data_IF_427355262969
#
_entry.id   IF_427355262969
#
_cell.length_a   1.000
_cell.length_b   1.000
_cell.length_c   1.000
_cell.angle_alpha   90.00
_cell.angle_beta   90.00
_cell.angle_gamma   90.00
#
_symmetry.space_group_name_H-M   'P 1'
#
loop_
_entity.id
_entity.type
_entity.pdbx_description
1 polymer ?
#
# COMPACT_ATOMS: atom_id res chain seq x y z
N UNK A 1 -19.24 29.45 7.52
CA UNK A 1 -19.74 28.52 7.79
C UNK A 1 -18.91 27.50 7.44
N UNK A 2 -17.30 27.02 7.70
CA UNK A 2 -16.51 25.94 6.81
C UNK A 2 -16.90 25.02 6.85
N UNK A 3 -17.25 23.93 5.49
CA UNK A 3 -17.43 22.95 5.22
C UNK A 3 -16.23 22.46 5.22
N UNK A 4 -16.30 21.61 6.15
CA UNK A 4 -15.18 20.70 6.62
C UNK A 4 -15.76 19.39 5.69
N UNK A 5 -15.31 19.37 4.53
CA UNK A 5 -15.62 17.87 3.56
C UNK A 5 -13.85 17.52 3.89
N UNK A 6 -13.93 16.54 4.97
CA UNK A 6 -13.24 15.86 4.64
C UNK A 6 -13.12 15.03 3.87
N UNK A 7 -11.72 15.26 2.66
CA UNK A 7 -12.53 14.54 1.43
C UNK A 7 -11.82 13.25 1.84
N UNK A 8 -12.81 11.92 0.81
CA UNK A 8 -12.02 10.85 0.86
C UNK A 8 -10.67 10.56 0.28
N UNK A 9 -10.10 11.54 -0.18
CA UNK A 9 -7.97 11.78 -0.68
C UNK A 9 -7.45 12.75 0.51
N UNK A 10 -7.71 12.34 2.17
CA UNK A 10 -6.78 12.22 3.13
C UNK A 10 -5.94 10.96 3.68
N UNK A 11 -6.54 10.02 2.82
CA UNK A 11 -6.16 8.34 2.46
C UNK A 11 -5.31 8.91 1.34
N UNK A 12 -5.27 9.33 0.75
CA UNK A 12 -4.15 9.25 -0.79
C UNK A 12 -2.58 10.06 0.16
N UNK A 13 -1.30 8.63 -0.13
CA UNK A 13 -0.64 8.86 0.53
C UNK A 13 0.20 9.80 -0.35
N UNK A 14 0.05 10.88 -0.50
CA UNK A 14 1.28 11.82 -1.54
C UNK A 14 1.81 13.33 -0.66
N UNK A 15 2.75 13.25 -0.62
CA UNK A 15 3.24 14.88 0.57
C UNK A 15 2.46 15.83 -0.41
N UNK A 16 1.87 17.22 0.34
CA UNK A 16 1.55 18.13 -0.39
C UNK A 16 2.43 18.46 -1.76
N UNK A 17 3.72 18.53 -1.65
CA UNK A 17 4.50 18.51 -2.97
C UNK A 17 3.89 17.80 -4.27
N UNK A 18 3.60 16.65 -3.95
CA UNK A 18 3.63 15.68 -5.41
C UNK A 18 2.37 15.83 -5.95
N UNK A 19 1.23 16.60 -4.99
CA UNK A 19 -0.21 16.85 -5.53
C UNK A 19 -0.30 17.43 -7.09
N UNK A 20 1.00 18.76 -7.00
CA UNK A 20 1.20 19.73 -7.95
C UNK A 20 1.23 18.60 -9.24
N UNK A 21 2.49 17.99 -9.25
CA UNK A 21 2.90 17.90 -10.27
C UNK A 21 2.20 16.23 -11.01
N UNK A 22 1.18 15.70 -10.25
CA UNK A 22 0.05 14.95 -10.87
C UNK A 22 -0.70 15.40 -11.77
N UNK A 23 -1.15 16.52 -10.99
CA UNK A 23 -2.44 17.58 -12.20
C UNK A 23 -1.71 18.26 -13.07
N UNK A 24 -0.79 18.15 -13.61
CA UNK A 24 0.10 18.92 -14.88
C UNK A 24 0.31 18.06 -15.85
N UNK A 25 0.40 16.85 -15.25
CA UNK A 25 0.23 15.40 -16.50
C UNK A 25 -0.90 14.91 -16.76
N UNK A 26 -2.22 15.09 -16.70
CA UNK A 26 -2.80 14.05 -15.97
C UNK A 26 -3.86 14.38 -17.17
N UNK A 27 -3.41 14.59 -18.63
CA UNK A 27 -4.38 14.18 -19.46
C UNK A 27 -4.46 13.46 -21.16
N UNK A 28 -3.59 12.40 -20.79
CA UNK A 28 -3.03 11.81 -22.92
C UNK A 28 -3.17 10.33 -22.68
N UNK A 29 -4.01 9.47 -21.81
CA UNK A 29 -3.87 7.43 -21.72
C UNK A 29 -5.68 8.03 -21.06
N UNK A 30 -6.28 7.06 -22.39
CA UNK A 30 -7.82 6.45 -22.04
C UNK A 30 -7.92 5.30 -21.33
N UNK A 31 -7.02 4.29 -21.38
CA UNK A 31 -7.23 3.11 -21.30
C UNK A 31 -6.40 2.83 -19.34
N UNK A 32 -7.46 2.17 -18.69
CA UNK A 32 -7.20 1.52 -17.47
C UNK A 32 -6.00 0.80 -17.30
N UNK A 33 -5.69 0.06 -17.95
CA UNK A 33 -4.37 -0.69 -17.33
C UNK A 33 -3.15 0.21 -17.56
N UNK A 34 -3.56 1.27 -19.15
CA UNK A 34 -2.10 2.11 -18.86
C UNK A 34 -1.91 2.99 -17.64
N UNK A 35 -2.90 3.50 -17.01
CA UNK A 35 -2.79 3.88 -16.02
C UNK A 35 -2.50 3.50 -14.80
N UNK A 36 -2.76 2.27 -14.34
CA UNK A 36 -2.12 1.46 -13.36
C UNK A 36 -1.10 0.96 -13.75
N UNK A 37 -0.38 1.24 -14.88
CA UNK A 37 0.99 1.09 -15.70
C UNK A 37 2.04 1.71 -15.33
N UNK A 38 1.31 3.20 -15.31
CA UNK A 38 1.82 4.25 -15.07
C UNK A 38 2.48 4.73 -13.79
N UNK A 39 0.85 4.50 -12.66
CA UNK A 39 1.08 4.78 -11.46
C UNK A 39 2.15 3.80 -10.96
N UNK A 40 2.14 2.14 -11.27
CA UNK A 40 3.30 1.54 -10.84
C UNK A 40 4.71 2.02 -11.15
N UNK A 41 5.07 2.29 -12.53
CA UNK A 41 6.29 2.77 -12.86
C UNK A 41 6.43 4.36 -12.56
N UNK A 42 5.51 5.18 -12.67
CA UNK A 42 6.10 6.38 -11.40
C UNK A 42 6.36 6.29 -10.15
N UNK A 43 6.05 5.82 -9.21
CA UNK A 43 6.20 4.99 -8.28
C UNK A 43 7.80 4.54 -7.91
N UNK A 44 7.79 3.39 -8.97
CA UNK A 44 8.86 2.86 -8.94
C UNK A 44 9.83 3.68 -8.95
N UNK A 45 10.06 4.86 -9.99
CA UNK A 45 11.04 5.31 -10.21
C UNK A 45 11.32 6.58 -9.17
N UNK A 46 9.98 7.25 -8.41
CA UNK A 46 10.06 8.08 -6.97
C UNK A 46 10.59 6.98 -5.78
N UNK A 47 10.71 5.92 -5.49
CA UNK A 47 11.13 4.77 -4.32
C UNK A 47 12.53 4.87 -4.86
N UNK A 48 12.64 4.54 -5.66
CA UNK A 48 13.81 3.75 -6.51
C UNK A 48 14.75 4.32 -7.53
N UNK A 49 14.11 5.59 -7.75
CA UNK A 49 15.24 6.76 -9.22
C UNK A 49 15.41 6.10 -10.57
N UNK A 50 14.68 4.80 -10.87
CA UNK A 50 14.65 4.39 -12.07
C UNK A 50 13.43 3.00 -11.95
N UNK A 51 13.60 2.67 -13.27
CA UNK A 51 12.69 1.08 -13.46
C UNK A 51 14.05 0.40 -13.25
N UNK A 52 13.77 -0.83 -12.24
CA UNK A 52 14.78 -1.87 -11.95
C UNK A 52 14.40 -2.63 -13.29
N UNK A 53 15.99 -2.86 -13.04
CA UNK A 53 16.08 -4.06 -14.37
C UNK A 53 16.10 -5.71 -13.82
N UNK A 54 15.91 -6.57 -14.18
CA UNK A 54 16.16 -7.73 -13.77
C UNK A 54 17.17 -8.33 -13.60
N UNK A 55 18.45 -7.70 -13.89
CA UNK A 55 19.54 -8.09 -12.70
C UNK A 55 20.00 -7.51 -11.53
N UNK A 56 18.87 -6.22 -11.57
CA UNK A 56 19.21 -6.06 -10.17
C UNK A 56 18.05 -6.97 -9.17
N UNK A 57 16.82 -7.36 -9.32
CA UNK A 57 15.81 -8.44 -9.15
C UNK A 57 16.90 -9.64 -8.43
N UNK A 58 17.41 -10.15 -9.08
CA UNK A 58 18.01 -11.48 -9.59
C UNK A 58 19.37 -11.06 -8.10
N UNK A 59 20.35 -9.86 -8.35
CA UNK A 59 21.12 -9.86 -6.97
C UNK A 59 19.89 -9.82 -5.94
N UNK A 60 19.18 -9.33 -5.53
CA UNK A 60 17.71 -9.39 -4.55
C UNK A 60 17.86 -10.49 -3.87
N UNK A 61 17.44 -11.40 -4.82
CA UNK A 61 16.74 -12.51 -4.65
C UNK A 61 18.18 -13.25 -4.44
N UNK A 62 19.44 -13.49 -4.92
CA UNK A 62 20.38 -14.27 -4.71
C UNK A 62 20.93 -13.78 -2.85
N UNK A 63 21.00 -12.74 -2.34
CA UNK A 63 20.96 -12.03 -1.33
C UNK A 63 19.92 -12.81 -0.03
N UNK A 64 18.59 -12.79 -0.28
CA UNK A 64 17.73 -13.55 0.10
C UNK A 64 18.42 -14.86 0.02
N UNK A 65 18.66 -15.20 -0.23
CA UNK A 65 19.13 -16.90 -0.87
C UNK A 65 20.11 -17.19 0.26
N UNK A 66 20.83 -16.26 0.52
CA UNK A 66 21.82 -16.60 1.42
C UNK A 66 21.67 -16.33 2.81
N UNK A 67 20.34 -16.21 3.49
CA UNK A 67 19.77 -16.55 5.15
C UNK A 67 18.80 -17.25 4.84
N UNK A 68 17.77 -17.49 3.51
CA UNK A 68 16.93 -18.68 3.39
C UNK A 68 17.16 -19.23 1.91
N UNK A 69 17.68 -20.20 2.16
CA UNK A 69 18.18 -20.97 1.02
C UNK A 69 17.18 -21.40 0.19
N UNK A 70 15.86 -21.62 1.05
CA UNK A 70 14.18 -22.67 0.50
C UNK A 70 13.69 -21.28 -0.11
N UNK A 71 14.03 -19.82 0.27
CA UNK A 71 13.16 -18.52 -0.62
C UNK A 71 12.92 -18.89 -2.04
N UNK A 72 11.12 -19.35 -2.35
CA UNK A 72 11.16 -19.43 -3.52
C UNK A 72 9.73 -18.14 -3.94
N UNK A 73 9.83 -17.08 -4.62
CA UNK A 73 9.27 -16.34 -5.14
C UNK A 73 7.51 -16.97 -5.24
N UNK A 74 6.93 -17.85 -6.19
CA UNK A 74 5.78 -18.66 -5.47
C UNK A 74 5.26 -18.76 -4.40
N UNK A 75 6.09 -19.27 -3.46
CA UNK A 75 5.83 -19.18 -2.19
C UNK A 75 5.78 -17.69 -1.22
N UNK A 76 6.54 -16.98 -1.99
CA UNK A 76 6.85 -15.51 -0.90
C UNK A 76 5.14 -14.60 -2.12
N UNK A 77 5.33 -15.05 -2.80
CA UNK A 77 3.79 -14.34 -3.90
C UNK A 77 2.30 -15.02 -3.11
N UNK A 78 2.42 -16.32 -3.02
CA UNK A 78 1.27 -16.73 -1.99
C UNK A 78 0.89 -16.56 -0.36
N UNK A 79 2.38 -16.70 0.44
CA UNK A 79 2.36 -15.46 1.68
C UNK A 79 1.94 -14.27 1.26
N UNK A 80 2.53 -13.26 0.34
CA UNK A 80 1.91 -12.14 0.28
C UNK A 80 0.24 -11.75 0.29
N UNK A 81 -0.26 -12.68 -0.83
CA UNK A 81 -1.68 -12.59 -1.19
C UNK A 81 -2.57 -13.64 -0.23
N UNK A 82 -2.09 -14.38 0.67
CA UNK A 82 -3.05 -15.16 1.76
C UNK A 82 -2.98 -14.50 3.22
N UNK A 83 -1.50 -13.89 3.54
CA UNK A 83 -1.52 -13.54 4.83
C UNK A 83 -1.10 -11.82 4.70
N UNK A 84 0.06 -11.62 3.92
CA UNK A 84 0.57 -10.12 4.35
C UNK A 84 -0.43 -9.14 4.12
N UNK A 85 -0.90 -9.43 2.70
CA UNK A 85 -1.44 -7.96 1.89
C UNK A 85 -3.30 -8.06 2.45
N UNK A 86 -3.97 -9.56 3.11
CA UNK A 86 -5.62 -9.31 3.63
C UNK A 86 -5.11 -8.51 5.07
N UNK A 87 -3.97 -8.92 6.22
CA UNK A 87 -3.80 -8.63 7.40
C UNK A 87 -3.27 -7.07 7.17
N UNK A 88 -2.54 -6.77 6.81
CA UNK A 88 -2.32 -5.45 6.61
C UNK A 88 -3.06 -4.31 6.28
N UNK A 89 -4.00 -4.91 4.78
CA UNK A 89 -4.23 -4.00 4.10
C UNK A 89 -5.58 -3.72 4.69
N UNK A 90 -6.51 -4.80 5.77
CA UNK A 90 -7.45 -4.64 6.76
C UNK A 90 -6.92 -3.86 7.94
N UNK A 91 -5.76 -4.10 8.42
CA UNK A 91 -5.65 -2.86 10.22
C UNK A 91 -5.31 -1.91 9.47
N UNK A 92 -4.78 -1.42 7.59
CA UNK A 92 -4.54 -0.17 7.11
C UNK A 92 -6.30 0.37 7.24
N UNK A 93 -7.06 -0.57 6.79
CA UNK A 93 -8.54 0.43 6.06
C UNK A 93 -9.56 0.34 7.68
N UNK A 94 -9.34 -0.65 8.75
CA UNK A 94 -9.74 -0.03 10.27
C UNK A 94 -8.86 0.75 11.40
N UNK A 95 -7.58 0.95 10.79
CA UNK A 95 -6.81 2.11 11.62
C UNK A 95 -6.72 1.25 12.85
N UNK A 96 -6.17 -0.28 12.34
CA UNK A 96 -5.30 -0.76 13.87
C UNK A 96 -4.10 -0.61 14.22
N UNK A 97 -4.07 0.20 14.73
CA UNK A 97 -2.30 1.00 14.30
C UNK A 97 -1.34 -0.26 15.77
N UNK A 98 -1.79 -1.16 16.15
CA UNK A 98 -0.88 -2.37 16.99
C UNK A 98 -0.13 -3.20 15.77
N UNK A 99 -1.58 -3.79 14.76
CA UNK A 99 -0.91 -4.45 13.78
C UNK A 99 0.04 -3.66 12.77
N UNK A 100 -0.42 -2.68 12.45
CA UNK A 100 0.59 -1.86 11.76
C UNK A 100 1.87 -1.36 12.00
N UNK A 101 1.53 -0.94 13.39
CA UNK A 101 3.34 -1.17 14.40
C UNK A 101 4.16 -2.33 13.88
N UNK A 102 3.92 -3.36 14.20
CA UNK A 102 4.37 -4.71 14.01
C UNK A 102 4.91 -4.73 12.21
N UNK A 103 4.50 -4.52 11.20
CA UNK A 103 4.11 -4.97 9.94
C UNK A 103 5.33 -3.57 9.80
N UNK A 104 5.39 -2.35 9.65
CA UNK A 104 5.48 -1.25 8.83
C UNK A 104 6.96 -0.78 9.84
N UNK A 105 7.95 -0.27 8.55
CA UNK A 105 8.85 0.54 9.48
C UNK A 105 8.53 1.75 10.03
N UNK A 106 9.25 2.70 10.66
CA UNK A 106 9.00 4.00 11.03
C UNK A 106 8.17 4.73 10.52
N UNK A 107 8.93 5.28 9.53
CA UNK A 107 8.36 5.75 8.41
C UNK A 107 7.21 5.71 7.87
N UNK A 108 6.96 4.44 7.27
CA UNK A 108 5.61 4.30 6.73
C UNK A 108 4.34 4.14 7.72
N UNK A 109 4.87 3.73 9.00
CA UNK A 109 3.61 3.85 10.40
C UNK A 109 3.69 5.18 10.27
N UNK A 110 4.43 5.89 10.59
CA UNK A 110 3.84 7.11 11.15
C UNK A 110 3.16 8.26 9.91
N UNK A 111 3.61 8.05 9.23
CA UNK A 111 2.19 8.19 7.78
C UNK A 111 0.92 7.43 7.84
N UNK A 112 1.15 6.40 7.99
CA UNK A 112 0.13 5.86 7.89
C UNK A 112 -1.62 5.83 9.11
N UNK A 113 -0.38 6.21 10.46
CA UNK A 113 -1.20 6.40 11.90
C UNK A 113 -1.41 7.89 12.03
N UNK A 114 -1.32 8.84 11.08
CA UNK A 114 -1.23 10.30 11.54
C UNK A 114 -3.32 10.45 11.31
N UNK A 115 -3.41 10.03 10.31
CA UNK A 115 -5.08 10.11 9.92
C UNK A 115 -5.83 9.44 10.79
N UNK A 116 -5.60 8.25 11.34
CA UNK A 116 -6.28 6.99 11.92
C UNK A 116 -6.68 8.01 13.43
N UNK A 117 -4.95 8.56 13.66
CA UNK A 117 -5.03 9.17 15.41
C UNK A 117 -5.94 10.43 15.43
N UNK A 118 -6.34 11.70 14.52
CA UNK A 118 -7.65 12.57 14.12
C UNK A 118 -8.96 11.62 14.03
N UNK A 119 -9.19 10.74 13.30
CA UNK A 119 -10.28 9.58 13.53
C UNK A 119 -11.07 9.58 14.61
N UNK A 120 -9.80 9.18 15.87
CA UNK A 120 -10.07 8.42 16.50
C UNK A 120 -10.11 9.64 18.46
N UNK A 121 -9.93 10.87 17.81
CA UNK A 121 -9.71 11.99 18.53
C UNK A 121 -11.32 12.74 18.49
N UNK A 122 -11.98 12.37 17.16
CA UNK A 122 -13.30 12.81 16.51
C UNK A 122 -13.88 11.71 17.36
N UNK A 123 -13.73 10.79 17.81
CA UNK A 123 -14.87 10.05 18.16
C UNK A 123 -15.38 8.97 17.05
N UNK A 124 -14.93 8.87 16.05
CA UNK A 124 -15.35 8.38 14.82
C UNK A 124 -14.58 6.59 14.53
N UNK A 125 -15.49 6.05 13.72
CA UNK A 125 -15.35 4.45 13.32
C UNK A 125 -15.28 4.14 12.53
N UNK A 126 -14.41 3.40 11.88
CA UNK A 126 -14.44 3.27 10.68
C UNK A 126 -14.94 1.30 10.64
N UNK A 127 -16.30 1.79 9.38
CA UNK A 127 -16.76 0.39 9.23
C UNK A 127 -16.20 0.03 7.76
N UNK A 128 -14.92 -0.24 7.29
CA UNK A 128 -14.17 -0.54 6.05
C UNK A 128 -14.05 -1.62 6.10
N UNK A 129 -14.19 -2.40 4.97
CA UNK A 129 -13.34 -3.67 5.13
C UNK A 129 -13.00 -4.12 3.48
N UNK A 130 -11.97 -4.98 3.66
CA UNK A 130 -11.15 -5.41 2.15
C UNK A 130 -12.43 -6.58 1.95
N UNK A 131 -12.67 -6.42 0.67
CA UNK A 131 -13.82 -7.44 0.06
C UNK A 131 -13.17 -8.28 -0.69
N UNK A 132 -12.12 -8.48 -1.54
CA UNK A 132 -10.83 -8.85 -2.64
C UNK A 132 -9.74 -8.52 -2.32
N UNK A 133 -8.78 -9.42 -3.21
CA UNK A 133 -7.40 -9.20 -3.06
C UNK A 133 -6.88 -10.32 -4.24
N UNK A 134 -6.45 -9.38 -5.48
CA UNK A 134 -6.10 -10.02 -6.56
C UNK A 134 -4.93 -9.69 -7.48
N UNK A 135 -4.49 -10.35 -8.34
CA UNK A 135 -3.45 -9.92 -9.27
C UNK A 135 -1.82 -9.66 -8.55
N UNK A 136 -1.73 -10.11 -6.83
CA UNK A 136 0.06 -9.52 -6.40
C UNK A 136 0.54 -10.29 -7.27
N UNK A 137 1.47 -9.36 -7.61
CA UNK A 137 2.34 -9.54 -8.30
C UNK A 137 4.22 -9.19 -8.19
N UNK A 138 5.16 -9.49 -8.23
CA UNK A 138 6.54 -8.91 -7.75
C UNK A 138 6.88 -7.97 -9.24
N UNK A 139 7.19 -6.56 -9.07
CA UNK A 139 7.24 -5.68 -9.79
C UNK A 139 9.16 -5.35 -10.35
N UNK A 140 9.66 -5.27 -8.94
CA UNK A 140 11.16 -5.08 -8.92
C UNK A 140 11.67 -5.61 -7.52
N UNK A 141 13.05 -5.94 -7.83
CA UNK A 141 13.62 -5.48 -6.66
C UNK A 141 14.42 -4.80 -6.32
N UNK A 142 15.00 -4.35 -5.38
CA UNK A 142 16.58 -3.40 -4.95
C UNK A 142 16.74 -3.30 -3.76
N UNK A 143 18.03 -3.65 -3.39
CA UNK A 143 19.35 -3.19 -2.81
C UNK A 143 19.25 -1.98 -1.66
N UNK A 144 18.57 -1.94 -0.62
CA UNK A 144 18.71 -0.80 0.13
C UNK A 144 19.28 -0.75 1.52
N UNK A 145 19.72 0.45 2.23
CA UNK A 145 20.58 0.15 3.35
C UNK A 145 19.79 -0.59 4.57
N UNK A 146 18.46 -0.76 4.68
CA UNK A 146 17.42 -1.27 5.31
C UNK A 146 17.98 -2.77 5.28
N UNK A 147 17.88 -3.46 3.79
CA UNK A 147 17.92 -4.73 2.92
C UNK A 147 17.45 -5.10 2.17
N UNK A 148 17.76 -6.16 1.60
CA UNK A 148 16.93 -6.41 0.71
C UNK A 148 15.67 -6.14 0.46
N UNK A 149 14.85 -5.62 -0.27
CA UNK A 149 13.42 -4.85 -0.89
C UNK A 149 12.77 -5.54 -2.10
N UNK A 150 11.57 -6.38 -1.88
CA UNK A 150 11.00 -6.43 -2.98
C UNK A 150 10.03 -5.34 -3.12
N UNK A 151 9.84 -5.37 -4.15
CA UNK A 151 8.32 -4.36 -4.86
C UNK A 151 7.10 -4.97 -5.06
N UNK A 152 6.01 -4.81 -4.40
CA UNK A 152 4.59 -5.92 -5.13
C UNK A 152 3.80 -4.80 -5.69
N UNK A 153 3.11 -4.93 -6.76
CA UNK A 153 1.59 -4.92 -6.97
C UNK A 153 0.60 -5.50 -6.59
N UNK A 154 -0.43 -5.17 -6.61
CA UNK A 154 -1.54 -5.94 -6.45
C UNK A 154 -3.30 -4.90 -6.55
N UNK A 155 -4.04 -5.61 -7.04
CA UNK A 155 -5.42 -4.81 -6.75
C UNK A 155 -6.02 -5.20 -5.39
N UNK A 156 -6.95 -4.38 -5.05
CA UNK A 156 -7.72 -4.63 -4.09
C UNK A 156 -9.32 -3.83 -4.07
N UNK A 157 -10.57 -4.79 -3.51
CA UNK A 157 -11.63 -4.21 -3.56
C UNK A 157 -11.98 -3.80 -2.25
N UNK A 158 -11.98 -3.13 -2.25
CA UNK A 158 -12.83 -2.36 -0.64
C UNK A 158 -13.75 -1.55 -0.29
N UNK A 159 -14.53 -1.66 0.87
CA UNK A 159 -15.28 -0.60 0.67
C UNK A 159 -15.13 0.49 2.14
N UNK A 160 -14.94 1.95 1.74
CA UNK A 160 -14.61 2.48 2.75
C UNK A 160 -15.60 3.14 3.47
N UNK A 161 -15.95 3.49 4.38
CA UNK A 161 -17.22 4.07 5.54
C UNK A 161 -16.71 4.14 6.94
N UNK A 162 -16.66 5.70 7.12
CA UNK A 162 -16.32 6.04 8.69
C UNK A 162 -17.92 6.76 8.96
N UNK A 163 -18.19 6.24 10.08
CA UNK A 163 -19.36 6.80 11.10
C UNK A 163 -18.78 7.42 11.70
N UNK A 164 -20.42 7.97 12.70
CA UNK A 164 -20.15 8.57 14.27
C UNK A 164 -20.16 7.65 15.16
N UNK A 165 -20.45 8.10 16.53
CA UNK A 165 -20.62 7.28 17.39
C UNK A 165 -22.74 6.65 17.24
N UNK A 166 -23.29 7.47 16.43
CA UNK A 166 -24.88 7.40 16.07
C UNK A 166 -25.40 6.44 14.80
N UNK A 167 -24.00 6.07 14.32
CA UNK A 167 -24.40 5.34 13.18
C UNK A 167 -24.11 6.01 12.18
N UNK A 168 -24.44 7.59 11.77
CA UNK A 168 -24.75 8.34 10.49
C UNK A 168 -22.90 8.20 10.06
N UNK A 169 -23.08 7.95 8.81
CA UNK A 169 -22.22 8.18 7.59
C UNK A 169 -21.52 9.49 7.91
N UNK A 170 -20.23 9.97 7.76
CA UNK A 170 -19.80 10.99 7.96
C UNK A 170 -18.62 10.90 6.89
N UNK A 171 -18.36 9.95 6.49
CA UNK A 171 -17.19 9.70 5.39
C UNK A 171 -17.34 8.33 4.85
N UNK A 172 -17.33 8.31 3.23
CA UNK A 172 -17.38 7.18 2.43
C UNK A 172 -18.59 6.98 2.37
N UNK A 173 -19.11 5.77 1.44
CA UNK A 173 -20.16 5.06 1.54
C UNK A 173 -19.90 3.32 1.64
N UNK A 174 -20.82 2.84 2.27
CA UNK A 174 -21.18 1.55 2.98
C UNK A 174 -21.62 0.79 1.43
N UNK A 175 -22.06 1.23 0.44
CA UNK A 175 -22.47 0.61 -0.71
C UNK A 175 -21.49 0.41 -1.76
N UNK A 176 -20.74 1.36 -1.55
CA UNK A 176 -19.45 1.85 -2.95
C UNK A 176 -18.74 0.78 -2.48
N UNK A 177 -18.19 -0.23 -3.65
CA UNK A 177 -16.95 -1.17 -4.16
C UNK A 177 -16.27 -0.28 -4.89
N UNK A 178 -15.21 0.02 -3.54
CA UNK A 178 -13.83 0.75 -4.44
C UNK A 178 -12.78 -0.40 -4.73
N UNK A 179 -12.70 0.36 -6.08
CA UNK A 179 -10.78 -0.86 -6.79
C UNK A 179 -9.63 0.14 -6.61
N UNK A 180 -9.04 0.05 -5.68
CA UNK A 180 -7.53 0.34 -5.60
C UNK A 180 -6.57 -0.46 -6.19
N UNK A 181 -5.67 0.04 -6.72
CA UNK A 181 -4.16 -0.36 -7.24
C UNK A 181 -3.49 -0.05 -5.91
N UNK A 182 -2.38 -0.88 -5.46
CA UNK A 182 -1.38 -0.69 -4.65
C UNK A 182 -0.23 -1.17 -5.22
N UNK A 183 1.04 -0.41 -4.94
CA UNK A 183 2.34 -1.19 -4.84
C UNK A 183 2.93 -0.82 -3.73
N UNK A 184 3.57 -1.52 -2.82
CA UNK A 184 4.13 -1.89 -1.84
C UNK A 184 5.56 -2.34 -1.64
N UNK A 185 6.45 -1.97 -1.07
CA UNK A 185 7.74 -2.18 -0.73
C UNK A 185 8.17 -2.72 0.65
N UNK A 186 8.14 -4.17 0.41
CA UNK A 186 8.39 -4.98 1.14
C UNK A 186 9.92 -5.45 1.75
N UNK A 187 10.59 -5.10 2.86
CA UNK A 187 11.69 -4.81 3.11
C UNK A 187 12.10 -6.56 4.11
N UNK A 188 12.96 -7.38 4.02
CA UNK A 188 13.31 -8.45 4.44
C UNK A 188 14.74 -8.04 5.62
N UNK A 189 14.26 -8.38 6.77
CA UNK A 189 15.27 -8.27 8.10
C UNK A 189 15.86 -9.39 7.90
N UNK A 190 17.35 -9.00 7.21
CA UNK A 190 18.41 -10.17 7.13
C UNK A 190 18.87 -11.08 8.82
N UNK A 191 18.56 -10.39 9.51
CA UNK A 191 18.77 -11.06 11.34
C UNK A 191 17.84 -11.63 11.78
N UNK A 192 16.58 -12.08 10.86
CA UNK A 192 15.60 -12.37 11.12
C UNK A 192 15.20 -14.05 10.75
N UNK A 193 15.43 -14.80 11.12
CA UNK A 193 15.80 -16.44 10.54
C UNK A 193 14.32 -17.39 10.35
N UNK A 194 13.21 -16.77 10.92
CA UNK A 194 11.78 -17.11 10.53
C UNK A 194 11.64 -16.37 9.31
N UNK A 195 11.51 -17.34 8.23
CA UNK A 195 10.98 -16.62 6.79
C UNK A 195 9.92 -15.80 6.57
N UNK A 196 9.10 -15.72 6.90
CA UNK A 196 7.21 -15.67 7.12
C UNK A 196 7.13 -13.88 8.21
N UNK A 197 8.33 -14.13 9.09
CA UNK A 197 8.26 -13.20 10.25
C UNK A 197 9.33 -12.03 9.91
N UNK A 198 9.81 -12.05 8.85
CA UNK A 198 10.89 -11.36 8.11
C UNK A 198 10.67 -10.13 7.35
N UNK A 199 9.77 -10.06 7.26
CA UNK A 199 8.94 -8.95 6.17
C UNK A 199 8.42 -7.92 6.84
N UNK A 200 8.76 -6.43 6.67
CA UNK A 200 8.31 -5.39 6.79
C UNK A 200 7.82 -4.69 6.17
N UNK A 201 6.60 -3.68 5.76
CA UNK A 201 6.62 -2.40 4.88
C UNK A 201 7.73 -1.26 5.06
N UNK A 202 8.61 -0.94 3.44
CA UNK A 202 9.37 0.58 3.86
C UNK A 202 8.31 1.52 3.30
N UNK A 203 7.99 1.24 2.27
CA UNK A 203 6.94 1.96 1.51
C UNK A 203 5.44 1.50 0.79
N UNK A 204 4.57 2.51 0.64
CA UNK A 204 3.02 1.93 0.43
C UNK A 204 2.57 3.15 -0.44
N UNK A 205 2.42 2.88 -1.71
CA UNK A 205 1.51 3.79 -2.62
C UNK A 205 0.00 3.12 -2.48
N UNK A 206 -0.97 3.88 -3.11
CA UNK A 206 -2.36 3.45 -3.59
C UNK A 206 -2.86 4.29 -4.04
N UNK A 207 -3.64 3.91 -5.09
CA UNK A 207 -4.25 4.75 -6.64
C UNK A 207 -5.55 4.12 -6.60
N UNK A 208 -6.77 5.15 -6.43
CA UNK A 208 -8.14 4.35 -6.19
C UNK A 208 -8.32 4.67 -8.31
N UNK A 209 -9.21 3.75 -8.15
CA UNK A 209 -9.74 3.69 -9.62
C UNK A 209 -10.90 3.88 -9.72
N UNK A 210 -10.87 5.42 -10.03
CA UNK A 210 -12.75 6.10 -9.93
C UNK A 210 -13.42 5.31 -11.28
N UNK A 211 -14.44 4.47 -10.81
CA UNK A 211 -15.23 3.79 -11.79
C UNK A 211 -16.45 5.08 -12.17
N UNK A 212 -16.32 6.14 -12.98
CA UNK A 212 -17.12 7.12 -13.93
C UNK A 212 -18.19 5.58 -14.32
N UNK A 213 -19.59 6.06 -13.45
CA UNK A 213 -20.95 5.54 -13.86
C UNK A 213 -21.51 6.60 -13.74
#
# INVERSE_FOLDING_TARGET
PVDLVFPIYGLTFFTVSEFFDLKAQYRESEHLFARSMRFVTDRLSNIFGGLGTDSELQVVLDEIMKVDSNFDTESFLRFCRFLVVPNVLEAIVRGDLKILKNWCHEAPYNVLAAPWNQIKELGLISESHVLDVHNVDIQMGKMMEQGPVLVISFQAQQINCIRDKHGSVREGDPNKVLRVTHVWALCRDQSEFHPWAAWRLLDIAMMPTEQWL
#
